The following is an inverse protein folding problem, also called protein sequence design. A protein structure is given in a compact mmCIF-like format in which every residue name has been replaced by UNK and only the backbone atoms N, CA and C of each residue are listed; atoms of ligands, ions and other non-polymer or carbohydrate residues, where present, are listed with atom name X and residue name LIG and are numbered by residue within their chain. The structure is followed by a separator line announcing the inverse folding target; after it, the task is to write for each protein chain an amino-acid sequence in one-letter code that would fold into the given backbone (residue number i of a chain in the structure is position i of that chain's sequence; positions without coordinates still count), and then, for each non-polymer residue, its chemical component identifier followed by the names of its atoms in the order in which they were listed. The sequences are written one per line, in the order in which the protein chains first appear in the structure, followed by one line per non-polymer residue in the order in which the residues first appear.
data_IF_326153554098
#
_entry.id   IF_326153554098
#
_cell.length_a   1.000
_cell.length_b   1.000
_cell.length_c   1.000
_cell.angle_alpha   90.00
_cell.angle_beta   90.00
_cell.angle_gamma   90.00
#
_symmetry.space_group_name_H-M   'P 1'
#
loop_
_entity.id
_entity.type
_entity.pdbx_description
1 polymer ?
#
# COMPACT_ATOMS: atom_id res chain seq x y z
N UNK A 1 -45.03 2.73 20.68
CA UNK A 1 -43.82 2.09 20.39
C UNK A 1 -43.50 1.38 19.19
N UNK A 2 -44.30 1.23 18.03
CA UNK A 2 -44.13 0.72 17.13
C UNK A 2 -42.95 1.85 16.11
N UNK A 3 -42.99 2.40 16.23
CA UNK A 3 -42.51 3.64 15.37
C UNK A 3 -40.39 3.30 15.95
N UNK A 4 -40.20 3.71 17.22
CA UNK A 4 -38.75 3.60 17.16
C UNK A 4 -38.60 2.34 16.93
N UNK A 5 -38.95 1.17 17.13
CA UNK A 5 -38.68 -0.32 16.57
C UNK A 5 -37.94 -0.02 15.06
N UNK A 6 -39.09 0.95 14.58
CA UNK A 6 -38.80 0.48 13.25
C UNK A 6 -37.98 1.42 12.92
N UNK A 7 -37.84 2.79 13.35
CA UNK A 7 -36.31 3.39 13.50
C UNK A 7 -34.75 2.99 13.74
N UNK A 8 -34.86 2.21 14.73
CA UNK A 8 -33.56 1.32 15.29
C UNK A 8 -33.50 0.51 14.02
N UNK A 9 -34.26 -0.31 13.43
CA UNK A 9 -34.31 -1.51 12.38
C UNK A 9 -33.50 -0.61 11.34
N UNK A 10 -34.06 0.34 11.18
CA UNK A 10 -33.63 1.76 9.72
C UNK A 10 -31.58 2.09 10.35
N UNK A 11 -31.82 1.74 11.59
CA UNK A 11 -30.84 2.54 11.85
C UNK A 11 -29.77 1.38 11.91
N UNK A 12 -29.59 0.12 12.14
CA UNK A 12 -29.01 -1.02 12.26
C UNK A 12 -28.58 -1.61 10.89
N UNK A 13 -29.62 -1.28 9.86
CA UNK A 13 -29.56 -1.82 8.32
C UNK A 13 -28.59 -0.59 7.51
N UNK A 14 -28.18 0.37 8.23
CA UNK A 14 -27.24 1.50 7.98
C UNK A 14 -26.27 1.24 8.08
N UNK A 15 -25.87 0.52 9.50
CA UNK A 15 -24.44 -0.01 9.80
C UNK A 15 -24.03 -1.58 9.24
N UNK A 16 -24.47 -1.60 8.49
CA UNK A 16 -24.37 -3.21 7.54
C UNK A 16 -24.67 -2.37 5.84
N UNK A 17 -23.77 -1.54 6.14
CA UNK A 17 -22.90 -1.00 4.67
C UNK A 17 -22.12 -2.28 3.92
N UNK A 18 -22.09 -3.25 3.75
CA UNK A 18 -21.23 -4.13 2.56
C UNK A 18 -20.60 -3.61 1.87
N UNK A 19 -19.59 -2.62 2.14
CA UNK A 19 -18.45 -1.96 0.87
C UNK A 19 -17.18 -2.99 0.80
N UNK A 20 -18.10 -3.95 0.15
CA UNK A 20 -17.45 -5.32 -0.30
C UNK A 20 -16.52 -5.25 -1.54
N UNK A 21 -16.39 -4.38 -2.61
CA UNK A 21 -15.73 -4.48 -3.29
C UNK A 21 -14.08 -3.60 -4.11
N UNK A 22 -13.93 -2.75 -3.16
CA UNK A 22 -13.16 -1.76 -3.72
C UNK A 22 -11.75 -1.82 -2.21
N UNK A 23 -10.84 -1.89 -2.14
CA UNK A 23 -9.95 -1.10 -1.11
C UNK A 23 -9.67 -0.18 -1.79
N UNK A 24 -9.95 1.14 -1.64
CA UNK A 24 -9.33 2.60 -2.14
C UNK A 24 -9.82 3.51 -1.09
N UNK A 25 -8.91 5.13 -1.32
CA UNK A 25 -9.21 5.42 -0.24
C UNK A 25 -10.17 6.60 -0.25
N UNK A 26 -10.98 6.96 0.53
CA UNK A 26 -12.32 7.30 1.19
C UNK A 26 -12.00 9.24 1.84
N UNK A 27 -12.86 9.67 0.95
CA UNK A 27 -13.23 11.36 1.42
C UNK A 27 -12.72 11.18 2.77
N UNK A 28 -12.11 12.24 3.38
CA UNK A 28 -11.87 12.66 4.85
C UNK A 28 -11.31 11.24 5.53
N UNK A 29 -10.88 10.31 5.26
CA UNK A 29 -10.17 9.14 5.81
C UNK A 29 -9.05 9.23 6.61
N UNK A 30 -9.71 9.25 8.35
CA UNK A 30 -8.97 9.08 9.59
C UNK A 30 -7.98 8.06 10.06
N UNK A 31 -8.19 6.96 9.26
CA UNK A 31 -7.45 5.71 9.26
C UNK A 31 -6.74 5.09 8.19
N UNK A 32 -6.16 4.00 8.15
CA UNK A 32 -5.34 3.33 7.29
C UNK A 32 -6.78 2.76 6.15
N UNK A 33 -6.49 2.26 4.84
CA UNK A 33 -7.59 1.64 4.78
C UNK A 33 -7.31 0.37 5.24
N UNK A 34 -8.83 -0.47 4.69
CA UNK A 34 -9.16 -1.57 5.42
C UNK A 34 -7.96 -2.22 4.84
N UNK A 35 -7.33 -3.17 5.97
CA UNK A 35 -6.54 -4.45 5.29
C UNK A 35 -6.67 -5.23 4.62
N UNK A 36 -5.87 -5.86 4.37
CA UNK A 36 -6.36 -6.89 3.04
C UNK A 36 -4.73 -7.76 2.99
N UNK A 37 -5.11 -8.96 4.15
CA UNK A 37 -4.45 -10.36 3.70
C UNK A 37 -3.13 -10.16 5.09
N UNK A 38 -2.51 -10.95 5.61
CA UNK A 38 -1.89 -10.96 7.01
C UNK A 38 -0.52 -10.04 6.97
N UNK A 39 -0.21 -9.54 6.03
CA UNK A 39 1.00 -8.48 6.40
C UNK A 39 0.05 -7.18 6.32
N UNK A 40 -0.91 -6.91 5.73
CA UNK A 40 -1.60 -5.41 6.38
C UNK A 40 -2.33 -6.18 7.79
N UNK A 41 -3.08 -7.06 8.02
CA UNK A 41 -3.93 -6.82 9.21
C UNK A 41 -2.97 -6.68 10.34
N UNK A 42 -1.31 -7.62 10.17
CA UNK A 42 -0.11 -7.46 11.08
C UNK A 42 -0.09 -5.77 11.37
N UNK A 43 0.17 -5.22 10.55
CA UNK A 43 0.81 -3.67 10.27
C UNK A 43 -0.28 -3.04 10.61
N UNK A 44 -1.61 -2.97 10.86
CA UNK A 44 -3.06 -2.17 11.20
C UNK A 44 -2.56 -2.42 12.28
N UNK A 45 -2.56 -3.68 13.33
CA UNK A 45 -2.37 -4.31 14.97
C UNK A 45 -1.20 -3.48 15.26
N UNK A 46 -0.03 -3.37 14.48
CA UNK A 46 1.28 -2.72 14.93
C UNK A 46 0.75 -1.16 15.28
N UNK A 47 0.03 -0.69 13.97
CA UNK A 47 0.00 0.85 13.66
C UNK A 47 -1.22 1.23 14.85
N UNK A 48 -2.25 0.42 15.60
CA UNK A 48 -3.17 0.56 16.48
C UNK A 48 -2.55 0.69 18.14
N UNK A 49 -1.87 -0.05 18.01
CA UNK A 49 -1.05 -0.34 19.42
C UNK A 49 0.00 0.90 19.22
N UNK A 50 0.47 1.39 18.12
CA UNK A 50 1.87 2.68 18.35
C UNK A 50 0.92 3.66 18.91
N UNK A 51 -0.58 3.96 18.21
CA UNK A 51 -1.09 4.84 18.09
C UNK A 51 -1.86 4.77 19.54
N UNK A 52 -2.06 4.39 20.56
CA UNK A 52 -2.34 3.71 22.02
C UNK A 52 -0.93 4.20 22.79
N UNK A 53 -0.10 3.98 22.14
CA UNK A 53 1.34 4.32 23.26
C UNK A 53 1.92 5.90 23.14
N UNK A 54 1.73 6.39 21.92
CA UNK A 54 1.89 7.86 21.58
C UNK A 54 1.04 9.08 22.02
N UNK A 55 -0.19 8.10 21.85
CA UNK A 55 -1.40 9.11 22.68
C UNK A 55 -1.52 9.11 24.17
N UNK A 56 -1.45 8.28 25.21
CA UNK A 56 -0.78 7.59 26.12
C UNK A 56 0.49 8.81 26.85
N UNK A 57 1.35 8.96 25.73
CA UNK A 57 2.78 9.73 25.72
C UNK A 57 2.42 11.50 26.01
N UNK A 58 1.21 11.82 25.11
CA UNK A 58 1.14 12.98 24.17
C UNK A 58 0.39 13.72 25.63
N UNK A 59 -0.68 12.81 25.84
CA UNK A 59 -1.92 13.29 27.12
C UNK A 59 -0.98 13.37 28.37
N UNK A 60 -0.18 12.58 29.01
CA UNK A 60 1.05 12.25 30.04
C UNK A 60 1.56 14.06 29.66
N UNK A 61 2.54 14.31 28.71
CA UNK A 61 3.27 15.66 28.57
C UNK A 61 2.06 16.81 28.51
N UNK A 62 1.13 16.25 27.87
CA UNK A 62 0.24 17.69 27.84
C UNK A 62 0.04 17.80 29.15
N UNK A 63 -0.78 16.90 29.88
CA UNK A 63 -0.78 17.22 31.51
C UNK A 63 0.41 17.56 32.20
N UNK A 64 1.43 17.02 32.10
CA UNK A 64 2.93 17.97 32.84
C UNK A 64 3.02 19.68 32.50
N UNK A 65 2.49 19.83 31.22
CA UNK A 65 2.68 21.81 30.64
C UNK A 65 1.63 22.07 31.10
N UNK A 66 0.31 21.65 31.48
CA UNK A 66 -0.74 22.31 31.86
C UNK A 66 -0.63 22.27 33.38
N UNK A 67 -0.35 21.46 34.22
CA UNK A 67 0.41 21.63 35.78
C UNK A 67 1.23 22.92 36.32
N UNK A 68 2.52 23.22 35.23
CA UNK A 68 3.34 23.69 35.35
C UNK A 68 3.00 25.12 35.13
N UNK A 69 1.96 25.06 33.93
CA UNK A 69 1.50 26.47 33.70
C UNK A 69 0.81 26.67 34.68
N UNK A 70 -0.03 25.79 35.74
CA UNK A 70 -1.04 26.26 36.44
C UNK A 70 -0.41 27.09 38.03
N UNK A 71 0.63 25.67 38.32
CA UNK A 71 0.85 25.83 39.47
C UNK A 71 2.22 27.02 39.77
N UNK A 72 3.02 27.15 38.53
CA UNK A 72 4.21 27.93 38.52
C UNK A 72 4.31 29.02 38.08
N UNK A 73 2.70 29.49 37.60
CA UNK A 73 2.39 30.82 37.28
C UNK A 73 3.21 31.86 38.44
N UNK A 74 3.30 33.12 38.03
CA UNK A 74 4.17 34.15 38.28
C UNK A 74 3.43 34.44 39.75
N UNK A 75 2.02 34.54 39.88
CA UNK A 75 1.36 35.35 41.07
C UNK A 75 1.24 33.82 42.19
N UNK A 76 1.74 32.58 41.91
CA UNK A 76 1.33 31.67 42.46
C UNK A 76 2.79 30.88 43.18
N UNK A 77 3.91 31.69 42.60
CA UNK A 77 5.13 31.08 43.06
C UNK A 77 6.28 32.01 43.01
N UNK A 78 5.79 32.98 44.07
CA UNK A 78 6.91 34.09 44.44
C UNK A 78 8.13 34.31 44.59
N UNK A 79 8.50 32.92 45.20
CA UNK A 79 10.09 32.14 45.53
C UNK A 79 10.10 31.28 44.41
N UNK A 80 11.03 31.04 43.99
CA UNK A 80 10.82 29.66 42.73
C UNK A 80 12.27 29.25 44.10
N UNK A 81 11.84 27.87 43.66
CA UNK A 81 12.84 26.74 44.39
C UNK A 81 14.24 26.84 43.08
N UNK A 82 15.40 26.36 44.16
CA UNK A 82 16.85 26.31 43.87
C UNK A 82 17.12 24.82 43.27
N UNK A 83 16.12 23.98 43.36
CA UNK A 83 16.56 22.58 43.13
C UNK A 83 16.81 22.90 41.71
N UNK A 84 17.67 22.17 41.25
CA UNK A 84 18.40 22.04 39.77
C UNK A 84 18.86 20.69 39.31
N UNK A 85 18.47 19.53 40.09
CA UNK A 85 18.89 18.23 39.55
C UNK A 85 18.40 17.36 40.75
N UNK A 86 18.15 16.08 39.77
CA UNK A 86 17.32 14.95 40.77
C UNK A 86 17.69 13.77 39.96
N UNK A 87 18.65 13.13 40.58
CA UNK A 87 18.94 12.18 40.11
C UNK A 87 17.71 10.65 39.69
N UNK A 88 16.93 10.48 40.49
CA UNK A 88 16.26 9.55 40.28
C UNK A 88 15.22 10.05 38.85
N UNK A 89 14.74 11.12 39.15
CA UNK A 89 13.90 11.67 38.07
C UNK A 89 14.74 11.35 36.90
N UNK A 90 15.99 11.55 37.05
CA UNK A 90 16.74 11.32 35.37
C UNK A 90 17.07 9.94 35.30
N UNK A 91 16.71 9.05 36.25
CA UNK A 91 16.85 7.74 35.65
C UNK A 91 15.95 7.65 35.39
N UNK A 92 14.84 7.30 35.82
CA UNK A 92 13.65 7.23 35.32
C UNK A 92 13.22 7.76 34.26
N UNK A 93 13.57 9.20 34.11
CA UNK A 93 13.32 9.94 32.48
C UNK A 93 13.94 8.97 31.64
N UNK A 94 15.17 8.29 31.70
CA UNK A 94 16.04 7.70 30.86
C UNK A 94 15.58 6.26 30.78
N UNK A 95 15.09 5.35 31.73
CA UNK A 95 14.97 4.00 31.73
C UNK A 95 13.19 3.87 31.31
N UNK A 96 12.69 4.54 31.09
CA UNK A 96 11.01 4.41 31.00
C UNK A 96 10.98 4.79 29.82
N UNK A 97 11.57 5.52 28.75
CA UNK A 97 11.40 5.17 27.71
C UNK A 97 11.95 4.11 26.48
N UNK A 98 13.02 3.73 27.36
CA UNK A 98 14.24 2.45 26.36
C UNK A 98 13.35 1.33 27.11
N UNK A 99 12.44 0.90 28.39
CA UNK A 99 11.86 0.00 28.39
C UNK A 99 10.17 -0.06 27.32
N UNK A 100 9.38 1.40 27.19
CA UNK A 100 8.70 1.85 26.36
C UNK A 100 9.40 0.78 24.64
N UNK A 101 10.41 1.49 24.07
CA UNK A 101 11.16 0.72 23.46
C UNK A 101 11.75 -0.50 22.85
N UNK A 102 11.66 -1.13 24.24
CA UNK A 102 11.71 -2.75 24.18
C UNK A 102 10.33 -3.38 24.02
N UNK A 103 9.42 -2.68 24.89
CA UNK A 103 8.21 -3.42 24.36
C UNK A 103 7.19 -3.40 22.49
N UNK A 104 7.62 -2.06 22.23
CA UNK A 104 7.14 -2.07 21.02
C UNK A 104 8.24 -2.70 20.04
N UNK A 105 9.55 -2.71 20.31
CA UNK A 105 10.60 -3.70 19.29
C UNK A 105 10.00 -5.41 19.11
N UNK A 106 9.12 -5.72 20.42
CA UNK A 106 8.49 -7.30 19.45
C UNK A 106 7.62 -7.21 18.92
N UNK A 107 6.62 -6.63 18.43
CA UNK A 107 5.19 -6.44 17.76
C UNK A 107 6.12 -6.31 16.14
N UNK A 108 6.78 -5.44 16.43
CA UNK A 108 7.66 -4.63 14.93
C UNK A 108 8.50 -5.78 14.38
N UNK A 109 9.49 -6.35 15.83
CA UNK A 109 10.52 -7.03 14.72
C UNK A 109 9.22 -8.77 14.71
N UNK A 110 8.08 -9.10 14.81
CA UNK A 110 7.58 -9.99 14.14
C UNK A 110 6.75 -9.24 12.91
N UNK A 111 6.43 -8.08 12.82
CA UNK A 111 6.27 -8.04 11.53
C UNK A 111 7.45 -7.69 10.49
N UNK A 112 8.49 -7.16 10.80
CA UNK A 112 9.82 -7.04 9.55
C UNK A 112 9.69 -8.61 9.66
N UNK A 113 10.19 -9.51 10.41
CA UNK A 113 10.31 -10.80 9.81
C UNK A 113 9.47 -11.85 9.10
N UNK A 114 8.04 -11.37 9.36
CA UNK A 114 6.47 -11.55 8.33
C UNK A 114 6.62 -11.22 7.23
N UNK A 115 7.47 -10.09 6.87
CA UNK A 115 7.75 -9.39 5.80
C UNK A 115 8.91 -10.06 5.02
N UNK A 116 9.92 -10.40 5.68
CA UNK A 116 11.36 -10.64 5.18
C UNK A 116 11.20 -11.85 4.81
N UNK A 117 10.35 -12.96 5.35
CA UNK A 117 11.05 -14.71 5.53
C UNK A 117 10.34 -15.08 4.06
N UNK A 118 11.46 -15.54 3.57
CA UNK A 118 11.52 -16.57 2.23
C UNK A 118 10.00 -17.54 2.42
N UNK A 119 9.08 -17.16 1.76
CA UNK A 119 7.80 -18.19 1.47
C UNK A 119 7.66 -18.80 0.08
N UNK A 120 7.37 -19.86 0.49
CA UNK A 120 6.86 -20.51 -1.08
C UNK A 120 5.51 -19.54 -1.57
N UNK A 121 5.66 -19.28 -3.03
CA UNK A 121 5.01 -18.48 -3.89
C UNK A 121 4.41 -18.70 -4.42
N UNK A 122 2.97 -18.88 -5.05
CA UNK A 122 1.92 -19.62 -5.85
C UNK A 122 2.39 -18.81 -7.01
N UNK A 123 2.67 -17.70 -7.55
CA UNK A 123 3.18 -16.45 -8.75
C UNK A 123 4.05 -15.64 -7.90
N UNK A 124 4.73 -14.91 -9.56
CA UNK A 124 5.81 -13.78 -9.63
C UNK A 124 5.32 -13.21 -10.24
N UNK A 125 5.41 -12.01 -9.87
CA UNK A 125 5.30 -10.74 -11.22
C UNK A 125 6.15 -9.82 -10.66
N UNK A 126 6.92 -9.72 -11.72
CA UNK A 126 7.63 -8.77 -11.77
C UNK A 126 7.12 -7.39 -12.44
N UNK A 127 7.75 -6.02 -11.99
CA UNK A 127 7.10 -5.01 -12.05
C UNK A 127 8.20 -3.69 -12.34
N UNK A 128 8.11 -2.87 -13.46
CA UNK A 128 8.93 -2.29 -13.98
C UNK A 128 8.36 -0.61 -13.71
N UNK A 129 8.54 0.38 -12.77
CA UNK A 129 8.63 1.75 -13.02
C UNK A 129 8.95 2.37 -13.92
N UNK A 130 8.38 3.05 -14.68
CA UNK A 130 9.35 3.97 -15.61
C UNK A 130 8.10 5.34 -16.02
N UNK A 131 8.49 6.65 -15.96
CA UNK A 131 7.92 7.85 -16.23
C UNK A 131 7.08 7.77 -17.62
N UNK A 132 5.92 7.85 -17.43
CA UNK A 132 5.12 7.72 -16.27
C UNK A 132 3.87 6.75 -16.06
N UNK A 133 4.33 5.53 -15.69
CA UNK A 133 3.37 4.29 -16.02
C UNK A 133 4.07 2.84 -15.46
N UNK A 134 3.37 2.01 -14.83
CA UNK A 134 3.78 0.83 -14.72
C UNK A 134 3.63 -0.35 -16.05
N UNK A 135 4.88 -1.15 -15.60
CA UNK A 135 5.07 -2.32 -17.00
C UNK A 135 5.10 -3.50 -15.90
N UNK A 136 3.92 -4.25 -16.24
CA UNK A 136 3.86 -5.58 -15.68
C UNK A 136 4.36 -6.77 -16.70
N UNK A 137 5.05 -8.09 -16.04
CA UNK A 137 5.71 -9.31 -16.79
C UNK A 137 5.28 -10.36 -15.83
N UNK A 138 4.41 -10.76 -16.24
CA UNK A 138 4.20 -12.75 -15.85
C UNK A 138 5.17 -13.78 -16.52
N UNK A 139 6.33 -13.88 -15.69
CA UNK A 139 7.40 -14.21 -16.28
C UNK A 139 7.02 -15.89 -16.48
N UNK A 140 6.44 -16.51 -15.76
CA UNK A 140 6.12 -17.97 -16.25
C UNK A 140 5.04 -18.44 -17.39
N UNK A 141 4.13 -17.11 -17.15
CA UNK A 141 3.82 -17.06 -18.52
C UNK A 141 3.94 -16.14 -19.87
N UNK A 142 5.33 -15.97 -19.92
CA UNK A 142 5.48 -14.67 -21.00
C UNK A 142 4.66 -13.99 -21.38
N UNK A 143 3.78 -13.07 -20.33
CA UNK A 143 3.37 -12.09 -20.87
C UNK A 143 3.86 -10.85 -20.05
N UNK A 144 4.02 -9.99 -20.96
CA UNK A 144 4.68 -8.15 -20.61
C UNK A 144 3.38 -7.09 -21.35
N UNK A 145 3.21 -5.88 -20.51
CA UNK A 145 2.32 -5.20 -20.98
C UNK A 145 2.62 -3.96 -19.85
N UNK A 146 2.13 -2.70 -20.59
CA UNK A 146 2.18 -1.53 -20.09
C UNK A 146 0.57 -1.22 -19.13
N UNK A 147 0.77 -0.43 -17.97
CA UNK A 147 -0.05 0.16 -17.45
C UNK A 147 -0.20 1.64 -17.24
N UNK A 148 -1.28 2.22 -18.03
CA UNK A 148 -1.15 4.06 -18.12
C UNK A 148 -2.63 4.14 -17.58
N UNK A 149 -2.17 5.07 -16.83
CA UNK A 149 -3.78 6.16 -15.98
C UNK A 149 -4.60 6.39 -17.17
N UNK A 150 -6.13 6.31 -17.20
CA UNK A 150 -6.54 6.47 -17.92
C UNK A 150 -6.90 8.21 -17.87
N UNK A 151 -7.11 8.81 -18.66
CA UNK A 151 -7.11 10.08 -18.79
C UNK A 151 -8.50 10.45 -19.02
N UNK A 152 -8.78 11.66 -18.82
CA UNK A 152 -9.69 12.64 -17.68
C UNK A 152 -11.16 12.13 -18.72
N UNK A 153 -10.97 12.98 -19.95
CA UNK A 153 -11.13 12.75 -21.20
C UNK A 153 -12.26 11.29 -21.83
N UNK A 154 -11.59 10.65 -20.99
CA UNK A 154 -11.33 8.97 -21.43
C UNK A 154 -12.15 8.08 -20.21
N UNK A 155 -12.39 8.97 -19.43
CA UNK A 155 -13.49 7.99 -18.39
C UNK A 155 -14.55 7.69 -18.34
N UNK A 156 -15.14 6.53 -17.83
CA UNK A 156 -15.99 5.63 -18.13
C UNK A 156 -16.72 6.09 -16.95
N UNK A 157 -18.42 5.46 -17.12
CA UNK A 157 -19.38 5.97 -15.64
C UNK A 157 -18.55 4.57 -14.90
N UNK A 158 -18.89 4.62 -13.74
CA UNK A 158 -17.81 3.85 -12.56
C UNK A 158 -16.24 3.98 -12.73
N UNK A 159 -15.54 4.02 -13.58
CA UNK A 159 -13.91 4.39 -13.54
C UNK A 159 -13.97 5.82 -12.72
N UNK A 160 -12.82 5.42 -12.10
CA UNK A 160 -12.35 6.27 -10.67
C UNK A 160 -11.23 7.29 -11.34
N UNK A 161 -11.11 8.77 -11.45
CA UNK A 161 -10.45 9.78 -11.72
C UNK A 161 -9.09 9.91 -10.82
N UNK A 162 -8.13 9.58 -11.23
CA UNK A 162 -6.27 9.55 -11.49
C UNK A 162 -6.37 7.67 -10.50
N UNK A 163 -7.23 6.92 -10.70
CA UNK A 163 -6.36 5.60 -9.90
C UNK A 163 -7.19 4.39 -10.91
N UNK A 164 -7.53 4.64 -11.65
CA UNK A 164 -8.16 3.43 -12.74
C UNK A 164 -7.20 3.66 -14.10
N UNK A 165 -6.96 2.77 -14.42
CA UNK A 165 -6.16 2.15 -15.41
C UNK A 165 -6.26 1.87 -16.94
N UNK A 166 -5.73 1.56 -17.86
CA UNK A 166 -6.05 1.27 -19.54
C UNK A 166 -5.83 -0.48 -19.04
N UNK A 167 -4.40 -0.83 -17.82
CA UNK A 167 -4.83 -2.31 -18.10
C UNK A 167 -4.23 -3.03 -16.71
N UNK A 168 -5.09 -2.91 -16.00
CA UNK A 168 -4.88 -3.33 -14.40
C UNK A 168 -3.83 -4.78 -14.21
N UNK A 169 -3.51 -4.88 -13.60
CA UNK A 169 -2.89 -5.92 -12.53
C UNK A 169 -4.05 -6.59 -12.59
N UNK A 170 -3.78 -8.27 -13.04
CA UNK A 170 -4.74 -9.14 -12.69
C UNK A 170 -4.21 -10.53 -11.92
N UNK A 171 -4.47 -10.58 -10.82
CA UNK A 171 -3.96 -12.05 -10.24
C UNK A 171 -5.36 -12.62 -9.80
N UNK A 172 -4.96 -14.12 -9.28
CA UNK A 172 -5.93 -14.73 -8.79
C UNK A 172 -6.51 -14.92 -7.66
N UNK A 173 -7.37 -14.76 -7.19
CA UNK A 173 -7.73 -14.85 -5.55
C UNK A 173 -6.75 -16.09 -4.87
N UNK A 174 -6.80 -16.08 -3.12
CA UNK A 174 -6.54 -16.86 -2.51
C UNK A 174 -4.80 -17.35 -2.64
N UNK A 175 -3.93 -16.48 -3.58
CA UNK A 175 -2.75 -16.52 -3.59
C UNK A 175 -1.63 -16.14 -3.11
N UNK A 176 0.02 -16.42 -3.05
CA UNK A 176 0.54 -15.35 -2.34
C UNK A 176 1.88 -15.40 -3.77
N UNK A 177 1.48 -14.22 -3.72
CA UNK A 177 2.58 -13.41 -4.52
C UNK A 177 3.71 -12.25 -4.33
N UNK A 178 4.95 -12.70 -5.49
CA UNK A 178 6.57 -12.62 -4.91
C UNK A 178 6.16 -11.31 -6.04
N UNK A 179 6.20 -10.37 -5.50
CA UNK A 179 6.45 -9.00 -6.62
C UNK A 179 8.48 -8.79 -6.74
N UNK A 180 8.70 -8.92 -7.95
CA UNK A 180 10.04 -8.51 -8.05
C UNK A 180 10.32 -6.75 -8.87
N UNK A 181 10.49 -5.95 -8.05
CA UNK A 181 10.31 -4.51 -8.30
C UNK A 181 11.24 -3.74 -8.65
N UNK A 182 12.00 -3.66 -9.82
CA UNK A 182 12.61 -2.72 -10.71
C UNK A 182 12.53 -1.24 -11.09
N UNK A 183 13.36 -0.12 -11.67
CA UNK A 183 13.46 1.20 -12.29
C UNK A 183 13.74 0.86 -13.75
N UNK A 184 13.03 1.93 -14.52
CA UNK A 184 13.81 1.93 -15.67
C UNK A 184 14.89 3.09 -15.81
N UNK A 185 14.39 4.37 -15.49
CA UNK A 185 14.45 5.47 -15.38
C UNK A 185 14.95 6.10 -14.08
N UNK A 186 13.98 6.84 -13.63
CA UNK A 186 14.18 7.15 -11.99
C UNK A 186 13.91 6.61 -10.83
N UNK A 187 13.44 6.72 -9.71
CA UNK A 187 12.94 6.21 -8.64
C UNK A 187 11.48 6.40 -8.18
N UNK A 188 10.78 5.19 -8.64
CA UNK A 188 9.41 5.16 -8.00
C UNK A 188 9.20 4.39 -6.66
N UNK A 189 7.96 4.13 -6.03
CA UNK A 189 7.43 3.38 -5.26
C UNK A 189 6.34 2.79 -5.62
N UNK A 190 6.26 1.86 -5.85
CA UNK A 190 5.69 0.58 -5.79
C UNK A 190 4.81 0.59 -4.45
N UNK A 191 3.67 1.05 -4.35
CA UNK A 191 2.78 1.45 -2.73
C UNK A 191 1.28 1.14 -3.36
N UNK A 192 0.85 -0.12 -2.52
CA UNK A 192 -0.51 -0.48 -2.82
C UNK A 192 -0.87 -0.87 -1.07
N UNK A 193 -1.83 0.58 -0.53
CA UNK A 193 -1.79 0.59 0.90
C UNK A 193 -2.57 -0.73 1.82
N UNK A 194 -3.87 -1.20 0.86
CA UNK A 194 -4.17 -1.84 1.60
C UNK A 194 -3.87 -3.06 1.41
N UNK A 195 -2.83 -3.75 0.91
CA UNK A 195 -2.04 -4.99 1.08
C UNK A 195 -0.36 -4.97 1.88
N UNK A 196 -0.48 -3.31 2.40
CA UNK A 196 0.50 -2.89 2.75
C UNK A 196 2.04 -3.42 2.27
N UNK A 197 2.29 -3.11 0.58
CA UNK A 197 3.20 -3.10 -0.02
C UNK A 197 3.60 -2.04 -0.51
N UNK A 198 4.83 -1.64 0.16
CA UNK A 198 5.56 -0.11 -0.58
C UNK A 198 6.58 -0.66 -0.59
N UNK A 199 7.63 -0.75 -2.07
CA UNK A 199 8.89 -0.84 -2.34
C UNK A 199 9.24 0.16 -3.25
N UNK A 200 10.60 0.54 -2.85
CA UNK A 200 11.36 1.39 -4.33
C UNK A 200 11.48 0.70 -5.27
N UNK A 201 11.21 1.06 -6.50
CA UNK A 201 11.42 1.04 -8.05
C UNK A 201 12.90 1.68 -8.45
N UNK A 202 13.85 0.95 -7.99
CA UNK A 202 15.17 1.82 -8.40
C UNK A 202 15.76 0.84 -9.70
N UNK A 203 16.31 1.83 -10.55
CA UNK A 203 16.93 1.13 -11.71
C UNK A 203 18.55 0.24 -11.11
N UNK A 204 18.67 -0.21 -11.99
CA UNK A 204 19.79 -1.63 -11.84
C UNK A 204 19.76 -2.31 -10.64
N UNK A 205 18.50 -2.59 -9.98
CA UNK A 205 18.30 -3.16 -8.33
C UNK A 205 16.99 -3.65 -9.23
N UNK A 206 17.00 -4.87 -7.88
CA UNK A 206 15.76 -5.74 -7.93
C UNK A 206 15.18 -5.78 -6.12
N UNK A 207 14.01 -5.53 -6.39
CA UNK A 207 13.84 -5.50 -4.69
C UNK A 207 12.68 -6.51 -4.96
N UNK A 208 12.41 -7.31 -3.53
CA UNK A 208 11.53 -7.93 -3.45
C UNK A 208 10.57 -7.51 -2.68
N UNK A 209 9.21 -8.18 -2.55
CA UNK A 209 8.45 -8.34 -1.40
C UNK A 209 7.08 -9.25 -1.52
N UNK A 210 6.61 -9.64 -1.18
CA UNK A 210 5.25 -10.76 -1.10
C UNK A 210 4.01 -10.07 -0.45
N UNK A 211 3.14 -10.44 -0.66
CA UNK A 211 1.59 -10.62 -0.55
C UNK A 211 0.57 -11.77 -0.30
N UNK A 212 0.08 -11.43 0.27
CA UNK A 212 -1.01 -12.59 -0.04
C UNK A 212 -2.11 -12.09 -0.24
N UNK A 213 -2.84 -12.28 -1.70
CA UNK A 213 -4.66 -11.85 -1.85
C UNK A 213 -5.34 -12.81 -1.37
N UNK A 214 -6.22 -12.03 -0.34
CA UNK A 214 -7.58 -12.86 0.00
C UNK A 214 -8.01 -13.40 -0.91
N UNK A 215 -9.39 -14.84 -0.37
CA UNK A 215 -10.07 -15.23 -1.00
C UNK A 215 -11.70 -14.18 -1.21
N UNK A 216 -12.03 -13.74 -2.47
CA UNK A 216 -13.19 -13.03 -3.18
C UNK A 216 -12.20 -12.21 -4.10
N UNK A 217 -13.27 -12.03 -5.33
CA UNK A 217 -13.08 -10.41 -6.35
C UNK A 217 -12.53 -9.41 -5.40
N UNK A 218 -11.58 -8.80 -5.85
CA UNK A 218 -11.59 -7.31 -4.91
C UNK A 218 -10.84 -6.65 -6.37
N UNK A 219 -10.92 -5.15 -5.59
CA UNK A 219 -10.04 -4.19 -6.46
C UNK A 219 -9.29 -3.47 -5.32
N UNK A 220 -7.43 -3.53 -6.01
CA UNK A 220 -6.76 -2.78 -4.49
C UNK A 220 -6.13 -1.51 -5.25
N UNK A 221 -6.42 -0.25 -4.72
CA UNK A 221 -5.76 0.49 -5.41
C UNK A 221 -4.37 1.19 -4.70
N UNK A 222 -3.62 1.69 -5.75
CA UNK A 222 -2.27 2.17 -5.16
C UNK A 222 -1.73 3.57 -6.56
N UNK A 223 -1.00 4.15 -5.70
CA UNK A 223 0.17 5.25 -6.59
C UNK A 223 1.24 4.96 -6.13
N UNK A 224 2.20 6.02 -7.34
CA UNK A 224 3.55 5.88 -7.01
C UNK A 224 3.67 7.06 -5.81
N UNK A 225 4.73 6.66 -5.13
CA UNK A 225 4.67 6.91 -3.57
C UNK A 225 6.32 7.70 -3.13
N UNK A 226 6.95 7.66 -4.67
CA UNK A 226 8.34 8.63 -4.31
C UNK A 226 7.98 9.18 -5.60
N UNK A 227 8.45 10.98 -5.27
CA UNK A 227 8.81 11.70 -6.23
C UNK A 227 9.36 11.19 -7.90
N UNK A 228 9.05 11.70 -9.06
CA UNK A 228 9.55 11.02 -9.88
C UNK A 228 9.59 12.20 -11.17
N UNK A 229 9.38 12.92 -11.09
CA UNK A 229 8.90 14.10 -11.69
C UNK A 229 6.99 14.47 -12.07
N UNK A 230 7.11 15.51 -13.33
CA UNK A 230 6.00 16.73 -13.06
C UNK A 230 4.64 15.71 -13.36
N UNK A 231 4.41 13.88 -13.69
CA UNK A 231 3.44 13.67 -13.87
C UNK A 231 3.44 12.26 -12.50
N UNK A 232 4.03 12.67 -11.53
CA UNK A 232 3.95 11.69 -10.28
C UNK A 232 3.18 11.25 -9.85
N UNK A 233 1.56 11.98 -10.04
CA UNK A 233 0.27 11.55 -9.38
C UNK A 233 -0.24 11.22 -10.28
N UNK A 234 0.13 10.83 -11.61
CA UNK A 234 -0.43 10.17 -13.00
C UNK A 234 -0.25 9.20 -13.63
N UNK A 235 0.14 8.15 -11.94
CA UNK A 235 0.55 6.98 -12.53
C UNK A 235 0.75 5.84 -11.44
N UNK A 236 -1.16 5.62 -11.17
CA UNK A 236 -1.55 4.92 -10.21
C UNK A 236 -1.32 3.38 -10.61
N UNK A 237 -2.13 2.53 -9.46
CA UNK A 237 -2.03 1.46 -9.49
C UNK A 237 -3.36 0.24 -9.15
N UNK A 238 -3.54 -0.86 -10.30
CA UNK A 238 -4.76 -1.53 -10.58
C UNK A 238 -4.30 -2.53 -9.85
N UNK A 239 -4.49 -3.59 -8.81
CA UNK A 239 -4.72 -5.05 -8.77
C UNK A 239 -5.94 -5.45 -8.52
N UNK A 240 -6.42 -6.06 -9.41
CA UNK A 240 -7.40 -7.11 -9.95
C UNK A 240 -7.53 -8.58 -9.27
N UNK A 241 -7.88 -8.74 -8.48
CA UNK A 241 -8.17 -10.66 -8.09
C UNK A 241 -9.55 -10.93 -8.82
N UNK A 242 -9.09 -12.23 -9.06
CA UNK A 242 -10.12 -12.54 -9.80
C UNK A 242 -10.31 -14.32 -9.36
N UNK A 243 -11.20 -14.86 -9.61
CA UNK A 243 -11.42 -16.31 -9.61
C UNK A 243 -10.66 -16.79 -10.25
N UNK A 244 -10.17 -18.01 -9.69
CA UNK A 244 -8.66 -18.77 -10.33
C UNK A 244 -9.72 -19.18 -11.70
N UNK A 245 -10.82 -19.67 -12.02
CA UNK A 245 -11.18 -20.13 -13.40
C UNK A 245 -11.25 -19.02 -14.31
N UNK A 246 -11.50 -17.66 -13.91
CA UNK A 246 -11.75 -16.33 -14.87
C UNK A 246 -10.19 -15.97 -14.95
N UNK A 247 -9.55 -16.43 -13.83
CA UNK A 247 -7.73 -15.46 -14.30
C UNK A 247 -7.15 -16.56 -15.34
N UNK A 248 -7.70 -17.74 -15.28
CA UNK A 248 -7.25 -18.73 -16.64
C UNK A 248 -7.84 -18.15 -17.83
N UNK A 249 -8.89 -18.10 -18.13
CA UNK A 249 -9.59 -17.35 -19.22
C UNK A 249 -9.12 -16.02 -19.47
N UNK A 250 -8.64 -14.83 -18.66
CA UNK A 250 -8.28 -13.81 -19.04
C UNK A 250 -6.59 -13.89 -19.22
N UNK A 251 -6.50 -14.83 -18.66
CA UNK A 251 -4.51 -15.15 -19.20
C UNK A 251 -4.54 -15.76 -20.17
N UNK A 252 -5.46 -16.73 -20.92
CA UNK A 252 -5.34 -16.71 -22.54
C UNK A 252 -5.92 -16.23 -23.52
N UNK A 253 -6.55 -14.84 -22.87
CA UNK A 253 -6.88 -13.85 -23.87
C UNK A 253 -6.27 -12.71 -24.11
N UNK A 254 -5.19 -12.20 -22.77
CA UNK A 254 -3.78 -12.05 -22.40
C UNK A 254 -3.05 -12.23 -23.71
N UNK A 255 -2.59 -14.09 -23.44
CA UNK A 255 -1.88 -14.37 -24.54
C UNK A 255 -1.99 -14.19 -25.99
N UNK A 256 -3.77 -14.04 -25.98
CA UNK A 256 -4.12 -13.54 -27.82
C UNK A 256 -3.32 -12.35 -27.84
N UNK A 257 -3.71 -11.67 -27.29
CA UNK A 257 -3.48 -9.77 -27.39
C UNK A 257 -2.25 -9.71 -27.18
N UNK A 258 -1.25 -10.20 -26.40
CA UNK A 258 0.32 -9.85 -26.16
C UNK A 258 0.99 -10.19 -26.89
N UNK A 259 0.64 -11.92 -27.81
CA UNK A 259 1.49 -12.38 -27.99
C UNK A 259 1.74 -11.99 -29.57
N UNK A 260 0.48 -11.48 -30.29
CA UNK A 260 0.41 -10.35 -31.58
C UNK A 260 1.37 -9.51 -31.81
N UNK A 261 1.78 -8.89 -30.62
CA UNK A 261 2.86 -8.16 -30.44
C UNK A 261 4.00 -8.36 -30.88
N UNK A 262 4.47 -9.60 -30.40
CA UNK A 262 6.12 -9.92 -30.24
C UNK A 262 6.23 -10.40 -31.92
N UNK A 263 4.60 -11.27 -32.37
CA UNK A 263 4.77 -11.76 -33.90
C UNK A 263 4.61 -11.01 -35.11
N UNK A 264 4.44 -9.40 -34.66
CA UNK A 264 4.41 -8.31 -35.76
C UNK A 264 5.36 -7.66 -35.67
N UNK A 265 6.54 -7.86 -34.31
CA UNK A 265 7.96 -7.07 -34.37
C UNK A 265 8.75 -8.32 -34.96
N UNK A 266 8.79 -9.19 -34.98
CA UNK A 266 9.08 -10.93 -35.80
C UNK A 266 9.56 -10.31 -37.22
N UNK A 267 8.02 -10.49 -37.77
CA UNK A 267 7.76 -9.67 -39.30
C UNK A 267 8.44 -8.53 -39.58
N UNK A 268 8.82 -7.13 -38.51
CA UNK A 268 9.30 -5.67 -39.23
C UNK A 268 10.46 -6.26 -39.32
N UNK A 269 11.32 -7.03 -37.84
CA UNK A 269 12.45 -7.23 -37.79
C UNK A 269 13.44 -8.32 -38.98
N UNK A 270 12.48 -8.95 -39.82
CA UNK A 270 12.19 -10.43 -40.53
C UNK A 270 12.45 -9.01 -42.34
N UNK A 271 11.80 -8.46 -42.19
CA UNK A 271 11.37 -7.66 -43.39
C UNK A 271 12.22 -6.80 -43.54
N UNK A 272 12.65 -6.01 -42.57
CA UNK A 272 14.04 -4.75 -42.73
C UNK A 272 15.55 -5.98 -42.87
N UNK A 273 15.58 -7.12 -42.72
CA UNK A 273 17.01 -7.58 -42.85
C UNK A 273 16.79 -8.15 -44.24
N UNK A 274 15.85 -8.57 -45.03
CA UNK A 274 15.84 -8.97 -46.35
C UNK A 274 15.67 -7.97 -46.98
N UNK A 275 14.91 -6.54 -46.69
CA UNK A 275 15.85 -5.43 -47.51
C UNK A 275 16.95 -4.71 -47.56
N UNK A 276 17.84 -5.08 -46.34
CA UNK A 276 19.24 -5.26 -46.33
C UNK A 276 19.99 -6.40 -46.86
N UNK A 277 19.53 -7.37 -47.50
CA UNK A 277 19.97 -8.16 -48.12
C UNK A 277 20.36 -8.15 -48.97
N UNK A 278 18.97 -7.16 -49.85
CA UNK A 278 18.81 -7.10 -51.43
C UNK A 278 19.40 -5.90 -51.82
N UNK A 279 20.05 -5.02 -51.33
CA UNK A 279 20.38 -3.59 -51.54
C UNK A 279 21.91 -3.67 -51.06
#
# INVERSE_FOLDING_TARGET
MSNLKFYILLLTINLFSIDAFASEPKPWQMDLQPPSGIIAETATDLHNFLLVVITLISLFVLALLVYVCWRYKENSNKIPSKTSHNTIIEVLWTVIPVLILVVIAVPSFKLLYLQETDKEYDMVVKVTGAQWYWNYEYPDEKINFDSYMIEEDKIKDGQKRLLDVDNPLVVPEGTKIKFLITGNDVMHSFFIPSLAVQVYSIAGRINEVWTEIPKGPKMYYGQCNQICGVNHAYMPIVLKSVSKEDYKKLLADAKLKFANVDSNIKIVMNNEKIIKENN
#
